data_IF_575503899680
#
_entry.id   IF_575503899680
#
_cell.length_a   1.000
_cell.length_b   1.000
_cell.length_c   1.000
_cell.angle_alpha   90.00
_cell.angle_beta   90.00
_cell.angle_gamma   90.00
#
_symmetry.space_group_name_H-M   'P 1'
#
loop_
_entity.id
_entity.type
_entity.pdbx_description
1 polymer ?
#
# COMPACT_ATOMS: atom_id res chain seq x y z
N UNK A 1 -24.60 1.50 -7.53
CA UNK A 1 -23.68 2.27 -9.27
C UNK A 1 -22.95 3.56 -8.01
N UNK A 2 -21.05 2.96 -8.14
CA UNK A 2 -20.17 2.89 -7.29
C UNK A 2 -20.27 4.70 -8.01
N UNK A 3 -20.17 5.81 -6.25
CA UNK A 3 -19.82 7.26 -6.40
C UNK A 3 -19.05 7.53 -5.88
N UNK A 4 -18.69 6.59 -5.14
CA UNK A 4 -16.99 7.00 -4.04
C UNK A 4 -16.05 5.81 -4.19
N UNK A 5 -14.92 5.92 -4.74
CA UNK A 5 -13.68 4.93 -4.14
C UNK A 5 -12.36 5.45 -3.10
N UNK A 6 -12.23 4.26 -2.07
CA UNK A 6 -11.11 4.58 -1.45
C UNK A 6 -9.88 3.60 -2.03
N UNK A 7 -9.07 3.79 -2.33
CA UNK A 7 -8.03 3.09 -2.73
C UNK A 7 -7.12 2.63 -1.69
N UNK A 8 -6.25 1.86 -1.31
CA UNK A 8 -4.88 1.83 -0.70
C UNK A 8 -4.21 2.22 -2.18
N UNK A 9 -2.86 2.42 -1.37
CA UNK A 9 -1.91 2.82 -2.35
C UNK A 9 -0.97 1.43 -2.70
N UNK A 10 -0.28 1.01 -1.37
CA UNK A 10 1.01 -0.11 -2.22
C UNK A 10 0.05 -1.30 -2.20
N UNK A 11 0.36 -1.76 -3.05
CA UNK A 11 -0.35 -3.60 -3.34
C UNK A 11 -1.16 -3.56 -3.83
N UNK A 12 -2.16 -2.62 -3.98
CA UNK A 12 -3.45 -2.01 -4.58
C UNK A 12 -3.16 -1.15 -5.76
N UNK A 13 -2.63 0.18 -5.69
CA UNK A 13 -2.11 0.85 -7.14
C UNK A 13 -1.23 0.92 -7.44
N UNK A 14 -0.22 0.25 -6.91
CA UNK A 14 1.17 0.50 -7.36
C UNK A 14 1.35 -0.83 -6.86
N UNK A 15 2.65 -1.39 -7.59
CA UNK A 15 3.41 -2.53 -7.75
C UNK A 15 4.67 -2.17 -6.96
N UNK A 16 5.02 -1.84 -5.59
CA UNK A 16 5.45 -1.55 -4.71
C UNK A 16 6.35 -2.83 -3.31
N UNK A 17 5.45 -3.80 -3.24
CA UNK A 17 5.77 -4.80 -2.31
C UNK A 17 6.61 -5.79 -2.40
N UNK A 18 7.14 -5.42 -3.39
CA UNK A 18 8.44 -6.14 -3.61
C UNK A 18 9.78 -5.48 -3.27
N UNK A 19 9.79 -4.07 -2.94
CA UNK A 19 10.87 -3.66 -2.26
C UNK A 19 11.12 -4.41 -0.75
N UNK A 20 10.04 -4.75 -0.20
CA UNK A 20 10.07 -5.60 1.32
C UNK A 20 11.08 -6.68 0.97
N UNK A 21 11.29 -7.37 -0.59
CA UNK A 21 11.48 -8.89 -0.36
C UNK A 21 13.19 -8.73 -0.62
N UNK A 22 13.97 -7.31 -0.75
CA UNK A 22 15.15 -7.60 -0.51
C UNK A 22 15.96 -5.83 -0.02
N UNK A 23 15.08 -5.42 0.60
CA UNK A 23 15.30 -3.99 0.95
C UNK A 23 16.60 -4.34 1.93
N UNK A 24 16.02 -5.25 3.02
CA UNK A 24 17.35 -5.34 3.99
C UNK A 24 18.91 -6.41 3.45
N UNK A 25 18.74 -7.16 2.74
CA UNK A 25 19.89 -7.34 1.93
C UNK A 25 20.55 -6.30 1.28
N UNK A 26 19.46 -5.73 0.54
CA UNK A 26 20.58 -4.58 -0.18
C UNK A 26 20.86 -3.08 0.64
N UNK A 27 19.93 -3.00 1.93
CA UNK A 27 20.92 -2.45 2.44
C UNK A 27 22.17 -2.46 2.80
N UNK A 28 22.15 -3.66 3.74
CA UNK A 28 23.76 -4.38 4.34
C UNK A 28 24.20 -4.95 3.58
N UNK A 29 24.52 -5.08 1.97
CA UNK A 29 25.71 -4.68 0.87
C UNK A 29 25.80 -3.36 0.40
N UNK A 30 24.76 -2.28 0.41
CA UNK A 30 25.39 -0.81 0.49
C UNK A 30 25.96 -0.84 1.62
N UNK A 31 26.50 -1.16 2.66
CA UNK A 31 26.95 -0.85 3.64
C UNK A 31 28.48 -1.76 3.91
N UNK A 32 28.46 -2.47 2.31
CA UNK A 32 30.04 -3.39 2.83
C UNK A 32 29.76 -4.91 3.19
N UNK A 33 28.66 -5.19 3.55
CA UNK A 33 28.65 -6.51 4.01
C UNK A 33 27.62 -7.64 3.13
N UNK A 34 28.27 -9.02 3.52
CA UNK A 34 27.57 -10.02 2.68
C UNK A 34 26.17 -10.10 3.61
N UNK A 35 24.72 -10.56 3.12
CA UNK A 35 23.79 -10.77 3.87
C UNK A 35 24.12 -12.91 3.78
N UNK A 36 23.70 -13.13 4.78
CA UNK A 36 23.37 -14.67 5.13
C UNK A 36 22.49 -15.00 3.99
N UNK A 37 21.79 -16.20 3.66
CA UNK A 37 21.26 -16.86 2.84
C UNK A 37 19.59 -17.08 3.64
N UNK A 38 19.75 -17.36 5.17
CA UNK A 38 18.50 -16.70 5.57
C UNK A 38 17.93 -15.43 6.30
N UNK A 39 18.80 -14.17 5.39
CA UNK A 39 18.58 -13.20 6.21
C UNK A 39 17.10 -13.07 5.96
N UNK A 40 16.61 -12.66 5.19
CA UNK A 40 15.15 -12.66 4.84
C UNK A 40 14.28 -13.30 5.43
N UNK A 41 14.40 -14.53 5.47
CA UNK A 41 13.63 -15.25 6.87
C UNK A 41 13.78 -14.22 8.08
N UNK A 42 14.36 -14.41 8.50
CA UNK A 42 14.84 -13.43 10.02
C UNK A 42 14.23 -12.44 10.01
N UNK A 43 14.23 -11.51 8.96
CA UNK A 43 13.84 -9.99 8.79
C UNK A 43 11.97 -9.90 9.09
N UNK A 44 11.25 -11.26 8.58
CA UNK A 44 9.90 -10.88 7.90
C UNK A 44 9.24 -10.88 9.41
N UNK A 45 9.81 -11.32 10.53
CA UNK A 45 9.12 -11.03 12.04
C UNK A 45 10.01 -9.89 12.76
N UNK A 46 10.62 -8.98 12.30
CA UNK A 46 11.49 -7.99 13.00
C UNK A 46 10.95 -6.73 12.45
N UNK A 47 10.88 -5.59 13.60
CA UNK A 47 10.59 -4.57 13.28
C UNK A 47 12.21 -3.90 12.28
N UNK A 48 11.93 -2.61 12.25
CA UNK A 48 13.24 -1.88 11.21
C UNK A 48 14.17 -1.43 12.29
N UNK A 49 13.77 -1.35 13.30
CA UNK A 49 14.66 -1.50 14.50
C UNK A 49 15.65 -2.16 15.01
N UNK A 50 14.80 -3.51 15.12
CA UNK A 50 15.24 -5.00 15.24
C UNK A 50 16.19 -5.42 14.55
N UNK A 51 15.75 -5.08 13.26
CA UNK A 51 16.46 -5.33 11.88
C UNK A 51 17.98 -4.43 11.79
N UNK A 52 17.88 -3.72 12.46
CA UNK A 52 19.17 -2.72 12.86
C UNK A 52 19.93 -2.96 13.57
N UNK A 53 19.47 -3.38 14.99
CA UNK A 53 20.05 -3.80 15.81
C UNK A 53 20.47 -5.27 15.37
N UNK A 54 20.14 -6.19 14.89
CA UNK A 54 20.71 -7.32 13.98
C UNK A 54 21.97 -7.47 13.19
N UNK A 55 21.58 -5.66 12.67
CA UNK A 55 22.98 -5.69 11.01
C UNK A 55 24.49 -5.43 12.46
N UNK A 56 24.18 -4.68 13.49
CA UNK A 56 24.97 -4.30 14.57
C UNK A 56 25.82 -5.69 15.26
N UNK A 57 24.96 -6.45 15.75
CA UNK A 57 25.05 -7.56 16.68
C UNK A 57 25.96 -8.55 15.51
N UNK A 58 25.43 -8.88 14.33
CA UNK A 58 25.33 -9.95 13.80
C UNK A 58 26.24 -10.16 12.28
N UNK A 59 26.37 -8.63 11.71
CA UNK A 59 27.23 -8.35 10.76
C UNK A 59 28.14 -7.42 11.22
N UNK A 60 27.91 -6.61 12.69
CA UNK A 60 29.48 -5.64 12.91
C UNK A 60 29.46 -4.34 12.22
N UNK A 61 28.33 -3.96 11.79
CA UNK A 61 27.93 -2.70 11.83
C UNK A 61 28.26 -1.52 12.79
N UNK A 62 29.01 -0.57 12.31
CA UNK A 62 28.85 0.42 13.22
C UNK A 62 27.82 1.73 13.43
N UNK A 63 27.15 1.77 12.57
CA UNK A 63 26.00 2.72 12.62
C UNK A 63 25.26 2.59 13.79
N UNK A 64 24.87 3.57 14.37
CA UNK A 64 23.47 4.00 15.34
C UNK A 64 22.07 2.95 14.61
N UNK A 65 20.96 2.66 15.47
CA UNK A 65 19.95 2.09 15.05
C UNK A 65 19.45 2.79 13.85
N UNK A 66 19.61 4.56 14.39
CA UNK A 66 18.69 5.38 13.93
C UNK A 66 19.17 5.58 12.01
N UNK A 67 20.81 5.73 12.54
CA UNK A 67 21.21 5.72 11.27
C UNK A 67 21.26 4.85 10.07
N UNK A 68 21.08 3.19 10.45
CA UNK A 68 20.46 2.12 9.71
C UNK A 68 19.05 2.60 9.25
N UNK A 69 18.30 2.69 10.02
CA UNK A 69 16.50 3.26 9.49
C UNK A 69 16.39 4.23 8.89
N UNK A 70 16.99 5.17 8.84
CA UNK A 70 17.38 6.43 8.13
C UNK A 70 17.53 6.09 6.72
N UNK A 71 19.24 5.30 6.28
CA UNK A 71 19.56 4.58 5.85
C UNK A 71 18.92 4.00 4.82
N UNK A 72 17.69 2.86 5.36
CA UNK A 72 17.44 1.62 4.53
C UNK A 72 15.70 2.87 3.75
N UNK A 73 15.09 3.52 5.00
CA UNK A 73 14.30 4.72 4.79
C UNK A 73 14.42 5.48 3.45
N UNK A 74 15.74 6.13 3.43
CA UNK A 74 16.34 6.88 2.11
C UNK A 74 16.26 6.13 0.50
N UNK A 75 16.63 4.33 0.73
CA UNK A 75 17.12 3.73 -0.09
C UNK A 75 15.41 3.11 -0.39
N UNK A 76 14.30 2.92 -0.21
CA UNK A 76 12.83 2.83 -0.28
C UNK A 76 12.58 4.21 -0.85
N UNK A 77 12.45 5.12 -0.37
CA UNK A 77 12.45 6.30 -1.14
C UNK A 77 12.78 6.93 -2.24
N UNK A 78 13.76 6.35 -2.64
CA UNK A 78 14.38 6.14 -4.18
C UNK A 78 14.31 5.07 -5.02
N UNK A 79 13.45 4.45 -4.59
CA UNK A 79 12.63 2.71 -5.48
C UNK A 79 11.56 3.44 -5.56
N UNK A 80 10.77 4.23 -4.63
CA UNK A 80 9.60 5.31 -4.81
C UNK A 80 9.67 6.00 -6.40
N UNK A 81 10.72 6.95 -5.99
CA UNK A 81 10.86 7.70 -7.02
C UNK A 81 11.66 7.64 -8.33
N UNK A 82 11.82 5.94 -8.63
CA UNK A 82 12.54 5.80 -9.63
C UNK A 82 11.90 4.85 -10.15
N UNK A 83 11.27 3.42 -9.59
CA UNK A 83 10.99 2.27 -9.63
C UNK A 83 9.72 1.36 -10.19
N UNK A 84 8.73 2.35 -8.80
CA UNK A 84 7.63 1.97 -8.56
C UNK A 84 6.77 1.83 -9.85
N UNK A 85 5.78 0.92 -9.82
CA UNK A 85 4.91 1.15 -11.06
C UNK A 85 3.40 1.33 -10.92
N UNK A 86 2.74 1.45 -11.29
CA UNK A 86 1.42 0.64 -11.97
C UNK A 86 1.01 -0.26 -11.94
N UNK A 87 -0.15 -0.77 -10.87
CA UNK A 87 -0.78 -2.39 -11.40
C UNK A 87 -1.23 -2.11 -12.70
N UNK A 88 -1.29 -2.99 -13.58
CA UNK A 88 -1.97 -3.46 -14.88
C UNK A 88 -3.32 -2.52 -14.86
N UNK A 89 -3.84 -1.77 -15.89
CA UNK A 89 -5.22 -1.28 -15.66
C UNK A 89 -5.42 -0.11 -15.04
N UNK A 90 -4.59 0.08 -14.21
CA UNK A 90 -4.95 1.17 -12.95
C UNK A 90 -5.15 2.73 -13.60
N UNK A 91 -4.42 3.05 -14.43
CA UNK A 91 -4.67 4.45 -15.04
C UNK A 91 -5.87 4.87 -16.40
N UNK A 92 -6.37 3.40 -16.98
CA UNK A 92 -7.60 3.28 -17.61
C UNK A 92 -9.03 3.27 -16.49
N UNK A 93 -8.79 2.29 -14.98
CA UNK A 93 -9.72 2.32 -14.83
C UNK A 93 -10.08 3.44 -13.93
N UNK A 94 -8.96 4.59 -13.31
CA UNK A 94 -9.07 5.81 -12.73
C UNK A 94 -9.82 6.64 -13.59
N UNK A 95 -8.99 6.96 -14.80
CA UNK A 95 -9.90 7.41 -15.78
C UNK A 95 -11.31 7.41 -16.46
N UNK A 96 -11.60 6.09 -16.76
CA UNK A 96 -13.42 5.72 -16.68
C UNK A 96 -14.55 5.85 -15.52
N UNK A 97 -13.32 5.94 -14.03
CA UNK A 97 -14.34 6.26 -12.76
C UNK A 97 -14.09 7.97 -13.14
N UNK A 98 -13.32 8.57 -13.68
CA UNK A 98 -13.25 9.84 -13.24
C UNK A 98 -14.85 10.56 -13.97
N UNK A 99 -14.53 9.92 -15.72
CA UNK A 99 -15.76 10.21 -16.52
C UNK A 99 -16.93 9.73 -16.01
N UNK A 100 -17.36 8.88 -15.14
CA UNK A 100 -18.60 8.31 -14.65
C UNK A 100 -18.82 9.12 -13.49
N UNK A 101 -18.06 10.37 -13.15
CA UNK A 101 -18.32 11.16 -12.09
C UNK A 101 -17.91 10.74 -10.60
N UNK A 102 -17.41 9.29 -10.14
CA UNK A 102 -16.85 8.58 -9.11
C UNK A 102 -15.88 9.60 -8.54
N UNK A 103 -16.18 9.70 -7.16
CA UNK A 103 -15.34 10.71 -6.59
C UNK A 103 -14.22 9.78 -6.35
N UNK A 104 -12.66 9.82 -5.75
CA UNK A 104 -11.59 9.36 -5.34
C UNK A 104 -11.16 9.79 -4.63
N UNK A 105 -10.52 9.28 -3.61
CA UNK A 105 -9.07 9.03 -2.81
C UNK A 105 -8.46 8.14 -2.54
N UNK A 106 -7.85 8.28 -1.89
CA UNK A 106 -6.42 7.67 -1.01
C UNK A 106 -6.52 7.36 0.16
N UNK A 107 -6.83 6.11 1.22
CA UNK A 107 -6.13 5.57 2.09
C UNK A 107 -4.96 4.46 2.42
N UNK A 108 -3.98 5.29 3.24
CA UNK A 108 -2.93 4.40 3.28
C UNK A 108 -1.95 4.47 4.28
N UNK A 109 -1.31 3.66 4.45
CA UNK A 109 -0.12 3.26 5.91
C UNK A 109 1.23 4.35 5.29
N UNK A 110 1.62 4.67 3.96
CA UNK A 110 2.90 5.43 3.94
C UNK A 110 2.92 6.89 3.66
N UNK A 111 3.76 7.15 4.02
CA UNK A 111 4.07 8.88 4.23
C UNK A 111 3.35 9.73 3.09
N UNK A 112 2.51 10.94 3.33
CA UNK A 112 2.01 11.71 2.16
C UNK A 112 3.22 12.08 1.13
N UNK A 113 4.27 12.53 1.44
CA UNK A 113 4.79 13.21 0.54
C UNK A 113 5.69 12.18 -0.72
N UNK A 114 5.32 10.66 -0.38
CA UNK A 114 6.13 10.02 -1.03
C UNK A 114 5.23 9.36 -2.00
N UNK A 115 3.76 9.15 -1.34
CA UNK A 115 2.44 8.88 -2.74
C UNK A 115 2.26 10.11 -3.40
N UNK A 116 2.21 11.39 -3.08
CA UNK A 116 1.93 12.62 -4.07
C UNK A 116 3.27 12.55 -5.13
N UNK A 117 4.23 12.11 -4.50
CA UNK A 117 5.66 12.31 -5.59
C UNK A 117 5.56 11.34 -6.57
N UNK A 118 5.32 9.90 -6.27
CA UNK A 118 4.95 8.61 -6.68
C UNK A 118 3.90 8.88 -7.69
N UNK A 119 2.57 9.58 -7.74
CA UNK A 119 1.77 9.64 -8.54
C UNK A 119 1.71 10.58 -8.85
N UNK A 120 1.94 12.06 -9.13
CA UNK A 120 2.78 12.75 -9.53
C UNK A 120 3.30 11.98 -10.99
N UNK A 121 4.67 11.60 -10.42
CA UNK A 121 5.40 10.85 -11.52
C UNK A 121 4.76 9.87 -12.61
N UNK A 122 3.99 9.19 -12.00
CA UNK A 122 3.39 8.44 -12.51
C UNK A 122 1.80 8.74 -13.18
N UNK A 123 1.74 9.91 -13.26
CA UNK A 123 0.58 10.80 -13.86
C UNK A 123 -1.18 10.43 -13.54
N UNK A 124 -0.70 10.54 -12.27
CA UNK A 124 -2.74 9.97 -12.00
C UNK A 124 -3.07 10.58 -10.86
N UNK A 125 -2.08 11.39 -10.11
CA UNK A 125 -2.37 12.23 -8.74
C UNK A 125 -3.59 13.04 -9.29
N UNK A 126 -3.83 13.53 -9.99
CA UNK A 126 -4.92 14.46 -10.61
C UNK A 126 -6.41 13.72 -10.40
N UNK A 127 -6.44 12.34 -10.47
CA UNK A 127 -7.61 11.32 -10.04
C UNK A 127 -8.32 11.98 -8.60
N UNK A 128 -7.46 11.87 -7.59
CA UNK A 128 -7.74 11.84 -6.51
C UNK A 128 -8.07 13.45 -5.91
N UNK A 129 -8.97 13.59 -5.16
CA UNK A 129 -9.13 14.50 -4.48
C UNK A 129 -8.59 15.12 -2.97
N UNK A 130 -8.05 13.60 -2.27
CA UNK A 130 -7.31 14.04 -1.26
C UNK A 130 -6.57 12.78 -1.08
N UNK A 131 -5.46 12.45 0.04
CA UNK A 131 -4.73 11.47 0.30
C UNK A 131 -4.71 11.13 1.80
N UNK A 132 -5.33 10.27 2.66
CA UNK A 132 -5.67 10.00 4.39
C UNK A 132 -4.51 9.02 4.49
N UNK A 133 -3.45 9.63 5.18
CA UNK A 133 -1.81 8.97 6.06
C UNK A 133 -2.84 8.33 7.22
N UNK A 134 -2.22 7.14 7.63
CA UNK A 134 -2.72 6.60 8.83
C UNK A 134 -1.66 7.39 10.28
N UNK A 135 -0.71 7.87 9.71
CA UNK A 135 -0.05 8.73 10.40
C UNK A 135 -0.50 10.44 10.62
N UNK A 136 -1.36 10.44 9.89
CA UNK A 136 -2.25 12.24 10.37
C UNK A 136 -3.32 11.79 10.90
N UNK A 137 -3.86 10.27 10.48
CA UNK A 137 -5.62 10.35 11.07
C UNK A 137 -4.87 10.00 12.71
N UNK A 138 -3.87 9.35 13.20
CA UNK A 138 -3.36 8.98 14.73
C UNK A 138 -4.01 7.44 14.41
N UNK A 139 -4.19 6.56 13.30
CA UNK A 139 -4.68 5.54 13.62
C UNK A 139 -4.30 4.81 12.35
N UNK A 140 -3.80 3.17 12.84
CA UNK A 140 -3.68 2.29 11.46
C UNK A 140 -4.75 1.77 11.04
N UNK A 141 -4.80 1.26 10.01
CA UNK A 141 -5.81 0.41 9.42
C UNK A 141 -6.31 -0.69 10.05
N UNK A 142 -6.07 -1.00 11.53
CA UNK A 142 -6.96 -2.03 12.56
C UNK A 142 -8.25 -1.50 12.88
N UNK A 143 -8.26 -0.07 12.68
CA UNK A 143 -9.46 0.79 13.03
C UNK A 143 -10.22 1.37 11.82
N UNK A 144 -11.40 1.47 11.35
CA UNK A 144 -12.16 2.00 10.28
C UNK A 144 -12.43 3.26 10.04
N UNK A 145 -11.22 4.03 10.85
CA UNK A 145 -11.34 5.67 11.49
C UNK A 145 -10.96 6.40 9.94
N UNK A 146 -9.84 5.50 9.05
CA UNK A 146 -9.16 6.30 7.99
C UNK A 146 -10.38 6.29 6.70
N UNK A 147 -10.75 4.84 6.88
CA UNK A 147 -12.21 5.16 5.84
C UNK A 147 -13.54 5.56 6.03
N UNK A 148 -13.86 5.83 7.28
CA UNK A 148 -14.64 6.75 7.57
C UNK A 148 -14.48 8.38 7.28
N UNK A 149 -13.25 8.91 7.47
CA UNK A 149 -12.64 9.87 7.11
C UNK A 149 -12.71 10.10 5.63
N UNK A 150 -12.36 9.12 5.10
CA UNK A 150 -12.52 9.37 3.29
C UNK A 150 -13.88 9.11 3.03
N UNK A 151 -14.74 8.22 3.74
CA UNK A 151 -16.28 8.45 3.26
C UNK A 151 -16.60 9.78 3.63
N UNK A 152 -16.27 10.60 4.52
CA UNK A 152 -16.60 12.36 4.93
C UNK A 152 -16.55 12.92 4.04
N UNK A 153 -15.47 13.37 3.59
CA UNK A 153 -14.95 13.84 2.65
C UNK A 153 -15.44 13.55 1.19
N UNK A 154 -15.54 12.08 0.78
CA UNK A 154 -16.57 11.96 -0.47
C UNK A 154 -17.39 12.58 -0.72
N UNK A 155 -18.20 12.83 0.48
CA UNK A 155 -19.02 13.39 0.59
C UNK A 155 -20.49 12.36 -0.75
N UNK A 156 -20.22 10.72 -0.08
CA UNK A 156 -20.73 9.76 -0.84
C UNK A 156 -21.73 8.54 0.36
N UNK A 157 -22.53 8.11 0.02
CA UNK A 157 -23.28 7.38 0.83
C UNK A 157 -22.83 5.99 1.18
N UNK A 158 -22.26 4.94 2.22
CA UNK A 158 -21.49 4.25 2.36
C UNK A 158 -21.63 3.25 1.52
N UNK A 159 -22.94 2.59 0.93
CA UNK A 159 -23.29 1.39 0.20
C UNK A 159 -22.96 1.81 -1.46
N UNK A 160 -22.66 3.23 -1.63
CA UNK A 160 -22.10 3.59 -2.87
C UNK A 160 -20.35 3.89 -3.03
N UNK A 161 -19.45 3.64 -1.84
CA UNK A 161 -18.52 3.45 -1.54
C UNK A 161 -18.09 2.62 -1.58
N UNK A 162 -16.70 2.22 -2.46
CA UNK A 162 -16.01 0.79 -2.53
C UNK A 162 -14.22 1.10 -1.35
N UNK A 163 -14.16 0.13 -1.30
CA UNK A 163 -12.58 0.16 -0.76
C UNK A 163 -12.03 -0.71 -1.09
N UNK A 164 -10.89 -0.58 -1.69
CA UNK A 164 -9.75 -1.46 -3.14
C UNK A 164 -8.69 -1.29 -2.10
N UNK A 165 -8.39 -2.84 -1.63
CA UNK A 165 -7.36 -3.26 -0.58
C UNK A 165 -6.75 -4.37 -0.96
N UNK A 166 -5.39 -4.67 -0.87
CA UNK A 166 -4.81 -5.85 -1.48
C UNK A 166 -4.38 -6.38 -0.05
N UNK A 167 -4.32 -5.88 1.07
CA UNK A 167 -4.04 -6.53 2.50
C UNK A 167 -5.78 -7.01 3.24
N UNK A 168 -5.66 -8.37 3.38
CA UNK A 168 -6.88 -8.98 4.24
C UNK A 168 -6.80 -8.48 5.56
N UNK A 169 -6.15 -8.12 6.04
CA UNK A 169 -6.32 -7.49 7.51
C UNK A 169 -7.00 -5.57 7.55
N UNK A 170 -6.69 -5.10 6.36
CA UNK A 170 -7.03 -3.75 5.97
C UNK A 170 -8.34 -3.77 5.53
N UNK A 171 -8.45 -4.75 4.38
CA UNK A 171 -9.79 -5.20 4.24
C UNK A 171 -11.31 -5.99 4.94
N UNK A 172 -10.69 -6.70 5.84
CA UNK A 172 -11.75 -6.81 6.46
C UNK A 172 -12.26 -6.31 7.79
N UNK A 173 -11.15 -4.78 8.14
CA UNK A 173 -11.34 -3.89 8.81
C UNK A 173 -12.32 -2.73 8.03
N UNK A 174 -12.25 -2.66 6.11
CA UNK A 174 -13.42 -1.81 5.90
C UNK A 174 -14.72 -2.71 6.32
N UNK A 175 -14.58 -3.95 5.72
CA UNK A 175 -15.68 -4.55 5.12
C UNK A 175 -16.70 -4.73 6.43
N UNK A 176 -16.29 -5.25 7.78
CA UNK A 176 -16.55 -5.08 9.25
C UNK A 176 -17.14 -3.63 9.53
N UNK A 177 -17.02 -2.98 9.12
CA UNK A 177 -17.34 -1.60 8.95
C UNK A 177 -18.24 -0.77 8.08
N UNK A 178 -18.87 -2.49 6.90
CA UNK A 178 -20.30 -1.69 6.62
C UNK A 178 -20.12 -1.24 4.95
N UNK A 179 -18.40 -1.38 4.43
CA UNK A 179 -18.09 -0.62 3.34
C UNK A 179 -18.31 -1.84 2.34
N UNK A 180 -18.72 -1.56 0.76
CA UNK A 180 -18.51 -2.58 -0.13
C UNK A 180 -16.88 -2.95 -0.28
N UNK A 181 -16.76 -3.57 -0.70
CA UNK A 181 -15.12 -3.83 -0.45
C UNK A 181 -14.69 -4.55 -2.33
N UNK A 182 -13.41 -4.25 -2.66
CA UNK A 182 -12.84 -4.99 -3.93
C UNK A 182 -11.03 -5.34 -3.29
N UNK A 183 -11.32 -7.16 -2.72
CA UNK A 183 -10.09 -7.36 -2.99
C UNK A 183 -9.07 -7.30 -4.26
N UNK A 184 -7.80 -6.66 -3.73
CA UNK A 184 -6.92 -6.64 -5.28
C UNK A 184 -5.83 -7.56 -4.72
N UNK A 185 -5.52 -8.43 -5.78
CA UNK A 185 -4.38 -9.39 -5.48
C UNK A 185 -3.03 -8.53 -5.83
N UNK A 186 -2.43 -9.39 -4.76
CA UNK A 186 -0.67 -9.12 -4.51
C UNK A 186 -0.14 -10.23 -4.06
N UNK A 187 1.04 -10.35 -4.92
CA UNK A 187 1.71 -11.70 -4.22
C UNK A 187 2.51 -11.76 -3.17
N UNK A 188 1.98 -10.33 -2.87
CA UNK A 188 2.71 -10.49 -0.83
C UNK A 188 2.05 -10.90 0.18
N UNK A 189 0.50 -10.65 -0.36
CA UNK A 189 -0.76 -11.39 0.98
C UNK A 189 -0.87 -13.09 0.87
N UNK A 190 -0.23 -13.52 1.82
CA UNK A 190 0.15 -15.03 1.65
C UNK A 190 -1.46 -15.35 1.76
N UNK A 191 -2.57 -14.84 2.36
CA UNK A 191 -4.01 -15.12 2.63
C UNK A 191 -4.84 -15.08 1.63
N UNK A 192 -4.57 -15.08 0.15
CA UNK A 192 -5.44 -14.66 -1.18
C UNK A 192 -6.81 -15.25 -0.74
N UNK A 193 -6.75 -16.77 -0.45
CA UNK A 193 -7.84 -17.63 -0.58
C UNK A 193 -8.97 -16.93 0.40
N UNK A 194 -8.17 -16.27 1.70
CA UNK A 194 -9.04 -15.99 2.58
C UNK A 194 -9.52 -14.31 1.94
N UNK A 195 -8.48 -13.48 1.37
CA UNK A 195 -9.04 -11.96 1.01
C UNK A 195 -9.72 -12.38 -0.30
N UNK A 196 -9.92 -13.22 -1.31
CA UNK A 196 -10.90 -13.10 -1.98
C UNK A 196 -11.89 -13.88 -1.82
N UNK A 197 -12.22 -14.56 -0.48
CA UNK A 197 -13.41 -15.30 0.30
C UNK A 197 -14.36 -13.98 1.14
N UNK A 198 -13.05 -12.97 1.57
CA UNK A 198 -13.93 -11.92 2.06
C UNK A 198 -14.31 -10.79 1.40
N UNK A 199 -13.72 -10.35 0.10
CA UNK A 199 -14.27 -9.57 -0.66
C UNK A 199 -15.94 -9.64 -0.97
N UNK A 200 -16.41 -8.57 -1.22
CA UNK A 200 -17.67 -8.28 -2.17
C UNK A 200 -17.24 -8.58 -3.39
N UNK A 201 -16.07 -8.21 -3.87
CA UNK A 201 -15.23 -8.62 -5.16
C UNK A 201 -13.89 -8.53 -5.37
N UNK A 202 -13.58 -9.25 -6.04
CA UNK A 202 -12.07 -9.77 -6.14
C UNK A 202 -11.19 -9.37 -7.71
N UNK A 203 -10.64 -8.56 -8.01
CA UNK A 203 -9.67 -8.52 -9.37
C UNK A 203 -8.26 -9.33 -8.47
N UNK A 204 -8.23 -9.32 -10.04
CA UNK A 204 -6.13 -10.01 -10.25
C UNK A 204 -5.75 -8.37 -10.77
N UNK A 205 -6.36 -7.66 -11.42
CA UNK A 205 -5.95 -6.82 -11.84
C UNK A 205 -6.87 -5.59 -12.13
N UNK A 206 -6.59 -4.71 -12.59
CA UNK A 206 -7.78 -2.78 -12.94
C UNK A 206 -8.47 -3.38 -14.51
N UNK A 207 -8.07 -4.30 -15.42
CA UNK A 207 -8.58 -4.51 -16.56
C UNK A 207 -9.23 -5.72 -16.24
N UNK A 208 -9.83 -6.09 -15.30
CA UNK A 208 -10.48 -7.42 -14.32
C UNK A 208 -12.15 -6.57 -15.17
N UNK A 209 -13.08 -8.10 -16.00
CA UNK A 209 -14.05 -7.91 -16.63
C UNK A 209 -15.22 -7.29 -15.06
N UNK A 210 -14.88 -8.14 -14.31
CA UNK A 210 -15.69 -7.54 -13.24
C UNK A 210 -15.75 -5.96 -12.68
N UNK A 211 -15.07 -5.43 -12.54
CA UNK A 211 -15.27 -3.80 -12.78
C UNK A 211 -16.01 -2.76 -13.61
N UNK A 212 -16.71 -3.38 -14.65
CA UNK A 212 -17.53 -3.03 -15.24
C UNK A 212 -18.71 -3.28 -14.98
N UNK A 213 -18.96 -4.11 -13.95
CA UNK A 213 -20.24 -4.43 -13.41
C UNK A 213 -20.30 -3.81 -11.90
N UNK A 214 -19.05 -3.36 -11.64
CA UNK A 214 -20.27 -2.09 -10.15
C UNK A 214 -20.21 -0.72 -10.63
#
# INVERSE_FOLDING_TARGET
MLKGAIFDFDGTLVDSMFIWDTIGEDHLRSLGKEPHEDLKETFITLTLEEAAEYYRTHYGVTLSVKEIVDGVNTMVEGIYRTRVALKQGVADFLAQLKDNGTRMCIATVTDRYLVEETLDRLGILQYFSEIFTCAEVGYGKDKPIIYRKALEHLDTAKNETYVFEDSLFALKTAKVDGFTTVGVYDRHENRQDNLKNLADYYIVDFADPVLKTI
#
